data_IF_298165263396
#
_entry.id   IF_298165263396
#
_cell.length_a   1.000
_cell.length_b   1.000
_cell.length_c   1.000
_cell.angle_alpha   90.00
_cell.angle_beta   90.00
_cell.angle_gamma   90.00
#
_symmetry.space_group_name_H-M   'P 1'
#
loop_
_entity.id
_entity.type
_entity.pdbx_description
1 polymer ?
#
# COMPACT_ATOMS: atom_id res chain seq x y z
N UNK A 1 3.53 11.36 6.58
CA UNK A 1 2.51 10.40 6.42
C UNK A 1 3.39 8.77 6.64
N UNK A 2 2.68 8.17 7.80
CA UNK A 2 2.80 6.81 8.14
C UNK A 2 2.95 6.08 7.13
N UNK A 3 3.61 5.27 6.89
CA UNK A 3 3.24 3.77 5.77
C UNK A 3 3.37 2.56 7.22
N UNK A 4 2.16 1.72 6.73
CA UNK A 4 2.06 0.34 6.95
C UNK A 4 2.07 -0.81 6.48
N UNK A 5 3.02 -1.79 6.47
CA UNK A 5 2.56 -2.88 5.04
C UNK A 5 1.63 -4.00 5.86
N UNK A 6 0.94 -4.64 5.64
CA UNK A 6 0.24 -5.39 6.33
C UNK A 6 0.03 -6.97 5.41
N UNK A 7 0.72 -7.61 5.50
CA UNK A 7 0.55 -9.12 4.40
C UNK A 7 -0.85 -9.94 4.47
N UNK A 8 -2.00 -9.73 5.40
CA UNK A 8 -2.90 -10.23 5.22
C UNK A 8 -4.06 -9.87 4.47
N UNK A 9 -5.13 -10.75 3.88
CA UNK A 9 -6.04 -9.95 3.30
C UNK A 9 -7.33 -9.27 4.06
N UNK A 10 -6.76 -9.26 5.70
CA UNK A 10 -7.54 -8.67 6.46
C UNK A 10 -6.84 -7.87 7.68
N UNK A 11 -7.20 -6.98 8.32
CA UNK A 11 -6.21 -6.31 9.35
C UNK A 11 -7.07 -5.50 10.23
N UNK A 12 -6.75 -5.89 11.56
CA UNK A 12 -7.31 -4.39 12.72
C UNK A 12 -6.24 -3.59 12.84
N UNK A 13 -6.64 -2.28 12.32
CA UNK A 13 -5.73 -1.10 12.29
C UNK A 13 -5.75 -0.72 13.23
N UNK A 14 -4.81 -0.09 14.38
CA UNK A 14 -4.93 0.51 15.48
C UNK A 14 -4.64 1.97 14.89
N UNK A 15 -5.76 2.70 15.59
CA UNK A 15 -5.72 4.39 15.64
C UNK A 15 -5.41 5.00 16.88
N UNK A 16 -4.39 5.46 17.10
CA UNK A 16 -4.37 6.26 18.42
C UNK A 16 -5.26 7.52 18.86
N UNK A 17 -6.16 7.36 19.96
CA UNK A 17 -6.77 8.96 19.96
C UNK A 17 -6.17 9.41 21.16
N UNK A 18 -5.91 10.89 21.27
CA UNK A 18 -5.17 11.29 22.28
C UNK A 18 -5.96 12.97 22.59
N UNK A 19 -5.87 12.94 24.01
CA UNK A 19 -7.31 14.15 24.79
C UNK A 19 -6.10 15.12 25.06
N UNK A 20 -6.38 16.62 25.26
CA UNK A 20 -5.60 17.66 25.83
C UNK A 20 -6.63 17.93 26.92
N UNK A 21 -5.38 18.41 27.84
CA UNK A 21 -6.33 19.06 29.47
C UNK A 21 -6.57 18.10 30.62
N UNK A 22 -7.10 18.29 31.73
CA UNK A 22 -6.72 17.37 33.18
C UNK A 22 -7.06 16.37 32.68
N UNK A 23 -6.28 15.44 33.08
CA UNK A 23 -6.53 13.58 33.16
C UNK A 23 -7.58 13.92 34.67
N UNK A 24 -8.75 12.70 33.62
CA UNK A 24 -10.00 12.78 35.41
C UNK A 24 -9.71 11.19 35.70
N UNK A 25 -10.12 10.96 36.83
CA UNK A 25 -10.50 9.47 37.14
C UNK A 25 -11.77 8.72 37.20
N UNK A 26 -12.03 9.09 36.38
CA UNK A 26 -13.12 8.64 35.63
C UNK A 26 -13.34 8.18 34.39
N UNK A 27 -13.57 7.43 33.73
CA UNK A 27 -14.00 6.94 32.34
C UNK A 27 -14.91 8.12 31.99
N UNK A 28 -14.07 8.41 30.92
CA UNK A 28 -14.77 9.44 29.36
C UNK A 28 -15.36 8.25 28.40
N UNK A 29 -16.36 8.73 27.89
CA UNK A 29 -16.93 8.48 26.38
C UNK A 29 -16.30 9.62 24.85
N UNK A 30 -16.36 9.16 23.89
CA UNK A 30 -16.27 9.76 22.84
C UNK A 30 -16.63 9.43 21.84
N UNK A 31 -16.93 9.76 20.93
CA UNK A 31 -17.94 9.35 19.52
C UNK A 31 -16.73 9.68 18.28
N UNK A 32 -16.69 8.19 17.24
CA UNK A 32 -16.05 8.49 16.36
C UNK A 32 -17.37 7.96 15.20
N UNK A 33 -17.25 8.46 13.87
CA UNK A 33 -18.04 8.37 12.95
C UNK A 33 -17.16 8.23 11.32
N UNK A 34 -17.93 7.70 10.15
CA UNK A 34 -17.44 8.11 8.91
C UNK A 34 -17.48 9.35 8.28
N UNK A 35 -16.52 10.09 7.91
CA UNK A 35 -17.03 11.07 7.38
C UNK A 35 -17.07 11.07 5.99
N UNK A 36 -18.36 10.97 5.35
CA UNK A 36 -18.87 10.81 3.76
C UNK A 36 -18.04 11.73 2.90
N UNK A 37 -17.73 13.09 2.95
CA UNK A 37 -17.65 13.82 2.58
C UNK A 37 -15.84 13.32 1.87
N UNK A 38 -15.50 12.93 2.79
CA UNK A 38 -13.70 12.79 2.48
C UNK A 38 -13.78 11.07 2.97
N UNK A 39 -14.58 10.34 2.32
CA UNK A 39 -14.90 8.95 2.71
C UNK A 39 -14.73 8.21 0.75
N UNK A 40 -13.79 7.58 0.16
CA UNK A 40 -13.83 6.94 -1.21
C UNK A 40 -13.94 5.60 -0.77
N UNK A 41 -13.58 5.14 0.45
CA UNK A 41 -13.60 3.43 0.88
C UNK A 41 -15.08 3.27 1.21
N UNK A 42 -15.29 1.83 0.93
CA UNK A 42 -16.74 1.42 0.49
C UNK A 42 -17.05 0.39 2.04
N UNK A 43 -18.08 0.51 2.95
CA UNK A 43 -18.32 -0.22 3.59
C UNK A 43 -18.56 -1.56 3.26
N UNK A 44 -18.16 -2.96 4.19
CA UNK A 44 -18.63 -4.03 3.98
C UNK A 44 -17.44 -4.71 2.78
N UNK A 45 -16.69 -3.76 1.82
CA UNK A 45 -15.93 -3.60 0.74
C UNK A 45 -14.58 -3.82 1.29
N UNK A 46 -14.14 -2.37 1.82
CA UNK A 46 -13.02 -2.11 2.49
C UNK A 46 -12.76 -1.82 3.87
N UNK A 47 -13.62 -1.82 4.40
CA UNK A 47 -13.74 -1.23 5.98
C UNK A 47 -14.64 -1.90 6.64
N UNK A 48 -15.03 -2.60 8.08
CA UNK A 48 -16.27 -3.11 8.39
C UNK A 48 -17.03 -1.94 9.14
N UNK A 49 -17.83 -1.91 9.75
CA UNK A 49 -18.92 -0.91 10.29
C UNK A 49 -17.78 -0.68 11.71
N UNK A 50 -17.72 0.52 12.12
CA UNK A 50 -16.79 1.18 12.87
C UNK A 50 -17.76 1.26 14.19
N UNK A 51 -17.23 0.88 15.58
CA UNK A 51 -18.12 1.35 16.72
C UNK A 51 -17.91 2.70 17.03
N UNK A 52 -19.22 3.07 17.07
CA UNK A 52 -19.42 4.53 17.49
C UNK A 52 -18.81 4.82 18.73
N UNK A 53 -19.00 4.51 19.75
CA UNK A 53 -18.60 5.03 21.00
C UNK A 53 -17.71 4.26 22.07
N UNK A 54 -16.59 5.13 22.00
CA UNK A 54 -14.74 4.73 22.37
C UNK A 54 -14.92 5.16 24.04
N UNK A 55 -14.42 4.30 24.71
CA UNK A 55 -13.70 4.38 26.27
C UNK A 55 -12.39 5.24 26.62
N UNK A 56 -12.25 6.43 27.42
CA UNK A 56 -10.95 6.46 27.19
C UNK A 56 -10.60 6.03 29.17
N UNK A 57 -10.27 5.03 29.35
CA UNK A 57 -10.16 4.66 30.74
C UNK A 57 -9.49 5.90 31.36
N UNK A 58 -10.31 6.08 33.05
CA UNK A 58 -10.04 7.04 34.23
C UNK A 58 -8.31 7.12 34.22
N UNK A 59 -7.67 8.33 34.18
CA UNK A 59 -6.18 8.40 34.67
C UNK A 59 -5.36 8.32 33.03
N UNK A 60 -5.78 7.40 32.02
CA UNK A 60 -5.56 7.60 30.68
C UNK A 60 -5.49 9.59 29.85
N UNK A 61 -4.56 9.49 29.23
CA UNK A 61 -4.82 10.61 28.07
C UNK A 61 -4.71 10.13 26.90
N UNK A 62 -4.53 8.52 26.33
CA UNK A 62 -4.79 8.02 25.13
C UNK A 62 -5.55 6.74 25.06
N UNK A 63 -6.33 6.43 24.45
CA UNK A 63 -6.46 5.55 24.05
C UNK A 63 -6.18 4.76 22.37
N UNK A 64 -6.41 3.66 21.91
CA UNK A 64 -6.58 3.35 20.86
C UNK A 64 -7.90 2.79 20.11
N UNK A 65 -8.32 2.93 18.99
CA UNK A 65 -9.56 2.60 18.20
C UNK A 65 -9.13 1.45 17.59
N UNK A 66 -9.83 0.28 17.27
CA UNK A 66 -9.81 -0.96 16.04
C UNK A 66 -10.29 -0.39 15.22
N UNK A 67 -10.25 -0.34 13.54
CA UNK A 67 -10.37 -0.38 12.67
C UNK A 67 -10.88 -1.51 11.86
N UNK A 68 -10.98 -2.66 11.31
CA UNK A 68 -10.76 -3.82 10.37
C UNK A 68 -10.64 -3.12 8.84
N UNK A 69 -9.72 -2.77 8.65
CA UNK A 69 -9.54 -3.29 7.12
C UNK A 69 -9.62 -4.50 6.05
N UNK A 70 -10.13 -4.23 5.17
CA UNK A 70 -9.62 -5.70 3.91
C UNK A 70 -8.76 -5.01 2.75
N UNK A 71 -8.42 -5.82 2.26
CA UNK A 71 -7.72 -6.13 0.79
C UNK A 71 -8.68 -6.71 -0.41
N UNK A 72 -9.04 -5.60 -0.95
CA UNK A 72 -9.88 -6.29 -2.48
C UNK A 72 -9.02 -6.06 -3.85
N UNK A 73 -9.10 -6.98 -4.50
CA UNK A 73 -8.66 -6.66 -5.99
C UNK A 73 -8.47 -5.15 -6.53
N UNK A 74 -9.14 -3.86 -6.05
CA UNK A 74 -9.68 -2.81 -6.66
C UNK A 74 -8.31 -1.96 -6.05
N UNK A 75 -7.90 -2.16 -5.12
CA UNK A 75 -6.95 -1.59 -4.32
C UNK A 75 -5.56 -1.78 -5.16
N UNK A 76 -5.52 -2.42 -5.76
CA UNK A 76 -3.70 -2.87 -6.51
C UNK A 76 -3.99 -2.26 -7.65
N UNK A 77 -5.24 -0.82 -7.90
CA UNK A 77 -4.96 -0.13 -9.00
C UNK A 77 -5.57 1.34 -8.01
N UNK A 78 -6.33 1.19 -7.50
CA UNK A 78 -6.98 2.32 -7.14
C UNK A 78 -6.80 2.69 -5.77
N UNK A 79 -6.24 3.97 -5.01
CA UNK A 79 -6.30 3.92 -3.88
C UNK A 79 -7.73 4.55 -3.16
N UNK A 80 -7.95 4.25 -2.15
CA UNK A 80 -9.17 4.77 -1.51
C UNK A 80 -8.88 5.56 -0.14
N UNK A 81 -10.04 6.13 0.23
CA UNK A 81 -9.41 7.03 1.72
C UNK A 81 -10.94 6.98 2.34
N UNK A 82 -10.16 6.55 3.73
CA UNK A 82 -11.09 6.11 5.09
C UNK A 82 -11.11 7.33 5.86
N UNK A 83 -12.09 8.63 5.87
CA UNK A 83 -11.72 9.58 6.59
C UNK A 83 -12.83 9.13 7.86
N UNK A 84 -12.04 9.87 9.20
CA UNK A 84 -12.97 8.86 10.37
C UNK A 84 -12.99 10.87 11.32
N UNK A 85 -14.05 11.19 11.80
CA UNK A 85 -14.40 12.38 12.30
C UNK A 85 -14.42 11.93 13.65
N UNK A 86 -14.27 13.02 14.84
CA UNK A 86 -14.20 12.78 16.41
C UNK A 86 -15.75 13.60 16.47
N UNK A 87 -16.69 13.09 17.19
CA UNK A 87 -18.29 13.73 17.81
C UNK A 87 -17.82 14.16 18.55
N UNK A 88 -17.88 15.52 19.27
CA UNK A 88 -18.31 15.97 20.61
C UNK A 88 -19.21 15.19 21.65
N UNK A 89 -18.33 14.69 22.57
CA UNK A 89 -19.76 14.71 23.77
C UNK A 89 -19.75 15.44 24.93
N UNK A 90 -20.58 15.56 25.62
CA UNK A 90 -20.42 16.27 26.96
C UNK A 90 -19.38 16.41 27.74
N UNK A 91 -18.56 15.23 27.70
CA UNK A 91 -17.78 14.61 28.43
C UNK A 91 -16.05 15.39 27.68
N UNK A 92 -16.18 15.84 26.58
CA UNK A 92 -15.26 15.65 25.76
C UNK A 92 -15.32 16.28 24.87
N UNK A 93 -14.76 17.63 24.34
CA UNK A 93 -15.58 18.91 23.39
C UNK A 93 -13.86 18.35 21.99
N UNK A 94 -14.27 18.81 21.15
CA UNK A 94 -13.59 19.32 20.11
C UNK A 94 -12.79 20.56 20.22
N UNK A 95 -11.64 20.67 20.78
CA UNK A 95 -11.23 21.51 21.04
C UNK A 95 -10.40 22.39 20.50
N UNK A 96 -10.37 21.63 19.23
CA UNK A 96 -8.86 22.22 17.91
C UNK A 96 -9.87 22.06 16.66
N UNK A 97 -10.92 22.83 16.41
CA UNK A 97 -11.40 22.72 14.93
C UNK A 97 -10.48 23.15 13.48
N UNK A 98 -9.90 24.31 14.07
CA UNK A 98 -8.74 25.04 13.23
C UNK A 98 -7.63 24.47 13.33
N UNK A 99 -6.48 24.28 13.29
CA UNK A 99 -5.50 24.33 13.82
C UNK A 99 -4.06 25.15 12.93
N UNK A 100 -3.73 26.07 13.14
CA UNK A 100 -2.66 26.66 12.47
C UNK A 100 -1.08 26.86 12.82
N UNK A 101 -0.36 26.34 11.45
CA UNK A 101 0.80 26.48 11.55
C UNK A 101 1.30 27.28 12.50
N UNK A 102 2.18 27.10 13.91
CA UNK A 102 2.93 27.49 14.70
C UNK A 102 4.18 28.60 13.89
N UNK A 103 4.01 29.50 13.99
CA UNK A 103 4.88 30.49 12.74
C UNK A 103 6.79 30.08 12.89
N UNK A 104 6.82 29.96 14.18
CA UNK A 104 8.12 29.64 14.42
C UNK A 104 8.69 28.04 14.78
N UNK A 105 8.05 26.94 14.20
CA UNK A 105 8.20 25.71 14.01
C UNK A 105 8.42 25.42 12.59
N UNK A 106 9.28 25.53 12.16
CA UNK A 106 9.34 25.28 10.35
C UNK A 106 10.22 23.94 10.37
N UNK A 107 10.20 23.18 11.31
CA UNK A 107 11.16 21.81 10.94
C UNK A 107 10.17 20.59 10.77
N UNK A 108 10.26 20.26 9.64
CA UNK A 108 9.34 19.23 8.64
C UNK A 108 8.36 19.64 7.56
N UNK A 109 7.72 19.10 7.53
CA UNK A 109 6.25 19.09 6.63
C UNK A 109 5.53 20.17 7.69
N UNK A 110 4.90 21.81 7.31
CA UNK A 110 4.27 22.52 8.11
C UNK A 110 2.62 22.65 6.69
N UNK A 111 1.80 21.79 7.73
CA UNK A 111 0.60 21.84 7.24
C UNK A 111 -0.08 23.16 8.12
N UNK A 112 -0.40 24.34 6.91
CA UNK A 112 -0.97 25.34 6.99
C UNK A 112 -2.11 25.77 8.17
N UNK A 113 -3.32 24.84 7.98
CA UNK A 113 -3.93 24.39 8.58
C UNK A 113 -4.67 23.06 8.59
N UNK A 114 -5.55 22.45 9.58
CA UNK A 114 -5.77 21.35 9.13
C UNK A 114 -7.15 21.32 10.47
N UNK A 115 -8.04 20.69 10.04
CA UNK A 115 -8.88 20.14 11.03
C UNK A 115 -8.57 18.80 12.17
N UNK A 116 -8.10 19.13 13.41
CA UNK A 116 -7.42 17.79 14.41
C UNK A 116 -8.82 16.93 14.62
N UNK A 117 -10.16 17.00 14.33
CA UNK A 117 -11.16 16.43 14.46
C UNK A 117 -10.98 15.03 13.33
N UNK A 118 -10.85 15.42 12.37
CA UNK A 118 -10.28 14.74 10.96
C UNK A 118 -9.34 13.76 10.84
N UNK A 119 -9.29 12.43 10.68
CA UNK A 119 -8.05 11.90 10.34
C UNK A 119 -8.61 10.71 8.61
N UNK A 120 -7.31 10.74 8.43
CA UNK A 120 -7.60 10.21 6.92
C UNK A 120 -6.61 8.90 6.97
N UNK A 121 -7.20 7.48 6.58
CA UNK A 121 -6.33 6.19 6.46
C UNK A 121 -6.42 5.94 4.84
N UNK A 122 -5.28 6.36 3.91
CA UNK A 122 -4.94 6.19 2.55
C UNK A 122 -4.37 4.49 2.28
N UNK A 123 -6.03 3.76 2.00
CA UNK A 123 -5.36 2.34 1.81
C UNK A 123 -5.36 1.72 0.40
N UNK A 124 -4.23 1.27 -0.14
CA UNK A 124 -3.78 0.82 -1.22
C UNK A 124 -3.20 -0.21 -0.76
N UNK A 125 -3.35 -1.21 -2.27
CA UNK A 125 -2.14 -2.30 -2.20
C UNK A 125 -1.56 -2.13 -3.44
N UNK A 126 -1.31 -0.97 -4.00
CA UNK A 126 -0.31 -0.35 -4.76
C UNK A 126 1.33 -0.89 -4.81
N UNK A 127 1.74 -1.98 -5.86
CA UNK A 127 3.06 -2.51 -6.28
C UNK A 127 3.87 -1.35 -6.69
N UNK A 128 4.47 -0.09 -6.27
CA UNK A 128 5.52 0.34 -6.71
C UNK A 128 6.91 -0.48 -7.30
N UNK A 129 7.29 0.35 -8.48
CA UNK A 129 8.63 -0.06 -8.74
C UNK A 129 9.86 -0.04 -7.96
N UNK A 130 10.69 -1.12 -7.17
CA UNK A 130 11.34 -0.74 -5.87
C UNK A 130 12.54 -0.38 -6.72
N UNK A 131 13.24 0.49 -5.46
CA UNK A 131 14.34 1.24 -5.64
C UNK A 131 15.47 1.10 -6.91
N UNK A 132 15.89 -0.54 -6.67
CA UNK A 132 16.79 -1.12 -7.32
C UNK A 132 16.41 -1.84 -8.74
N UNK A 133 14.96 -2.11 -8.90
CA UNK A 133 14.74 -2.89 -10.31
C UNK A 133 15.26 -2.41 -11.65
N UNK A 134 15.95 -3.19 -12.09
CA UNK A 134 16.76 -3.54 -13.56
C UNK A 134 15.66 -3.50 -14.62
N UNK A 135 14.86 -2.65 -14.93
CA UNK A 135 14.36 -2.74 -15.76
C UNK A 135 13.68 -1.25 -16.63
N UNK A 136 13.21 -1.42 -17.97
CA UNK A 136 12.96 -0.41 -18.78
C UNK A 136 12.59 -0.59 -20.00
N UNK A 137 11.90 0.17 -20.75
CA UNK A 137 10.94 0.21 -21.70
C UNK A 137 12.02 0.49 -23.11
N UNK A 138 11.98 0.34 -24.17
CA UNK A 138 12.84 0.47 -25.34
C UNK A 138 11.64 1.45 -26.46
N UNK A 139 12.54 1.79 -27.72
CA UNK A 139 11.45 2.25 -28.55
C UNK A 139 10.41 1.40 -29.20
N UNK A 140 9.34 1.89 -29.31
CA UNK A 140 8.18 1.05 -29.68
C UNK A 140 7.98 0.04 -28.94
N UNK A 141 7.35 0.41 -27.07
CA UNK A 141 6.95 -0.18 -25.97
C UNK A 141 7.69 -1.59 -26.04
N UNK A 142 8.99 -1.77 -26.24
CA UNK A 142 9.81 -3.00 -26.12
C UNK A 142 10.30 -2.96 -24.51
N UNK A 143 10.16 -4.12 -23.94
CA UNK A 143 10.56 -4.63 -22.58
C UNK A 143 12.60 -4.32 -22.60
N UNK A 144 12.89 -4.19 -21.92
CA UNK A 144 14.02 -4.63 -21.52
C UNK A 144 14.90 -4.17 -20.09
N UNK A 145 16.38 -4.12 -20.30
CA UNK A 145 17.05 -4.53 -18.76
C UNK A 145 17.23 -5.69 -18.53
N UNK A 146 17.02 -6.14 -17.22
CA UNK A 146 17.33 -7.64 -16.34
C UNK A 146 16.36 -7.97 -16.36
N UNK A 147 14.97 -7.32 -16.12
CA UNK A 147 13.67 -8.14 -15.18
C UNK A 147 12.68 -7.68 -16.39
N UNK A 148 12.72 -6.56 -16.72
CA UNK A 148 12.40 -5.94 -17.70
C UNK A 148 10.89 -4.44 -17.11
N UNK A 149 10.09 -4.21 -17.62
CA UNK A 149 8.99 -3.10 -17.37
C UNK A 149 8.69 -3.58 -15.53
N UNK A 150 8.03 -3.38 -14.60
CA UNK A 150 7.94 -3.82 -13.68
C UNK A 150 6.60 -3.74 -13.65
N UNK A 151 5.85 -4.93 -13.37
CA UNK A 151 4.77 -5.29 -12.22
C UNK A 151 4.86 -6.04 -11.36
N UNK A 152 3.50 -5.97 -10.97
CA UNK A 152 3.23 -7.17 -9.53
C UNK A 152 3.56 -8.59 -9.57
N UNK A 153 2.94 -8.68 -11.15
CA UNK A 153 3.21 -10.38 -11.61
C UNK A 153 4.29 -10.62 -11.53
N UNK A 154 5.30 -9.73 -11.79
CA UNK A 154 6.44 -10.14 -12.37
C UNK A 154 7.64 -10.19 -10.81
N UNK A 155 6.99 -9.44 -10.17
CA UNK A 155 7.37 -9.50 -8.70
C UNK A 155 7.14 -10.96 -7.97
N UNK A 156 5.69 -11.16 -8.06
CA UNK A 156 5.04 -11.93 -7.71
C UNK A 156 5.75 -13.60 -8.83
N UNK A 157 6.07 -13.42 -9.51
CA UNK A 157 6.52 -14.73 -10.54
C UNK A 157 8.11 -14.81 -9.54
N UNK A 158 8.85 -13.81 -10.21
CA UNK A 158 10.42 -13.71 -8.79
C UNK A 158 10.33 -14.71 -7.79
N UNK A 159 8.90 -14.03 -6.99
CA UNK A 159 8.86 -14.63 -5.14
C UNK A 159 9.07 -15.89 -5.39
N UNK A 160 7.57 -16.65 -6.17
CA UNK A 160 7.61 -18.27 -6.18
C UNK A 160 8.64 -18.57 -6.80
N UNK A 161 9.43 -18.25 -8.07
CA UNK A 161 10.67 -18.94 -8.69
C UNK A 161 11.93 -18.83 -7.59
N UNK A 162 12.44 -17.80 -7.03
CA UNK A 162 13.72 -17.94 -6.55
C UNK A 162 13.33 -17.39 -4.45
N UNK A 163 11.86 -17.07 -4.37
CA UNK A 163 11.86 -16.98 -3.01
C UNK A 163 12.33 -15.39 -2.58
N UNK A 164 12.86 -14.53 -3.68
CA UNK A 164 12.53 -13.39 -3.24
C UNK A 164 11.76 -12.36 -3.06
N UNK A 165 12.11 -11.22 -2.09
CA UNK A 165 11.00 -10.24 -1.22
C UNK A 165 10.73 -9.08 -2.09
N UNK A 166 9.92 -8.74 -2.10
CA UNK A 166 9.85 -7.25 -2.82
C UNK A 166 11.16 -6.26 -1.45
N UNK A 167 10.77 -6.33 -0.53
CA UNK A 167 11.83 -5.90 0.58
C UNK A 167 13.45 -6.08 -0.15
N UNK A 168 13.97 -6.81 -0.77
CA UNK A 168 15.23 -7.43 -1.02
C UNK A 168 15.78 -6.20 -1.86
N UNK A 169 14.99 -5.69 -2.69
CA UNK A 169 15.08 -4.96 -4.16
C UNK A 169 15.11 -3.16 -3.31
N UNK A 170 15.31 -3.02 -2.25
CA UNK A 170 15.03 -1.68 -1.22
C UNK A 170 16.44 -0.99 -1.73
N UNK A 171 17.34 -2.25 -1.69
CA UNK A 171 18.77 -0.87 -2.30
C UNK A 171 19.89 -2.41 -2.98
N UNK A 172 20.85 -1.63 -3.06
CA UNK A 172 22.04 -2.09 -3.86
C UNK A 172 22.73 -2.74 -3.19
N UNK A 173 22.59 -2.92 -1.58
CA UNK A 173 22.95 -3.51 -0.42
C UNK A 173 22.99 -4.67 -0.55
N UNK A 174 21.19 -4.67 -0.52
CA UNK A 174 20.56 -6.25 -0.11
C UNK A 174 20.14 -7.02 -1.50
N UNK A 175 19.99 -6.14 -2.82
CA UNK A 175 20.01 -6.35 -4.28
C UNK A 175 21.62 -6.25 -4.91
N UNK A 176 22.59 -6.55 -4.86
CA UNK A 176 23.66 -6.57 -5.81
C UNK A 176 23.51 -7.00 -6.97
N UNK A 177 24.12 -6.23 -7.94
CA UNK A 177 24.02 -6.80 -9.03
C UNK A 177 24.15 -8.25 -9.09
N UNK A 178 25.35 -8.66 -8.53
CA UNK A 178 25.77 -10.61 -8.75
C UNK A 178 24.86 -11.31 -8.70
N UNK A 179 23.72 -10.63 -7.07
CA UNK A 179 22.49 -11.42 -6.43
C UNK A 179 21.37 -11.47 -7.77
N UNK A 180 20.99 -10.02 -8.59
CA UNK A 180 20.31 -9.64 -9.32
C UNK A 180 20.29 -10.64 -10.46
N UNK A 181 21.63 -10.72 -11.14
CA UNK A 181 22.27 -11.66 -12.24
C UNK A 181 21.76 -13.22 -12.10
N UNK A 182 21.81 -13.54 -10.95
CA UNK A 182 21.28 -15.14 -10.49
C UNK A 182 19.40 -14.72 -10.56
N UNK A 183 19.17 -14.01 -9.84
CA UNK A 183 17.28 -13.63 -10.05
C UNK A 183 17.06 -14.22 -11.50
N UNK A 184 17.62 -12.91 -12.29
CA UNK A 184 16.44 -12.86 -13.82
C UNK A 184 17.29 -14.35 -14.47
N UNK A 185 18.49 -15.09 -14.14
CA UNK A 185 18.80 -16.47 -15.16
C UNK A 185 17.76 -17.31 -14.47
N UNK A 186 17.38 -17.97 -12.99
CA UNK A 186 16.43 -18.49 -12.38
C UNK A 186 15.18 -18.24 -12.93
N UNK A 187 14.92 -17.02 -13.14
CA UNK A 187 13.28 -16.64 -13.76
C UNK A 187 13.53 -16.81 -15.06
N UNK A 188 14.46 -16.51 -16.11
CA UNK A 188 14.58 -16.60 -17.39
C UNK A 188 14.34 -18.05 -17.59
N UNK A 189 15.25 -19.13 -17.15
CA UNK A 189 14.93 -20.46 -17.17
C UNK A 189 14.00 -20.76 -17.30
N UNK A 190 13.24 -20.50 -16.07
CA UNK A 190 11.15 -21.22 -15.53
C UNK A 190 10.57 -20.69 -16.91
N UNK A 191 10.56 -19.51 -17.30
CA UNK A 191 10.11 -18.66 -18.51
C UNK A 191 10.09 -19.68 -19.43
N UNK A 192 11.26 -19.76 -19.72
CA UNK A 192 11.74 -20.32 -21.05
C UNK A 192 11.12 -22.40 -21.19
N UNK A 193 11.33 -22.51 -20.26
CA UNK A 193 10.92 -24.19 -19.71
C UNK A 193 9.22 -24.24 -19.77
N UNK A 194 8.50 -23.05 -19.24
CA UNK A 194 6.82 -23.24 -19.14
C UNK A 194 6.63 -22.59 -20.40
N UNK A 195 7.30 -21.88 -21.29
CA UNK A 195 7.06 -21.50 -22.81
C UNK A 195 7.03 -23.01 -23.83
N UNK A 196 8.28 -23.66 -23.68
CA UNK A 196 8.04 -25.27 -24.29
C UNK A 196 7.22 -25.87 -23.97
N UNK A 197 6.90 -25.92 -22.74
CA UNK A 197 6.01 -26.99 -22.38
C UNK A 197 4.22 -26.75 -22.89
N UNK A 198 4.16 -25.29 -23.64
CA UNK A 198 3.08 -25.32 -23.77
C UNK A 198 2.11 -24.18 -22.97
N UNK A 199 2.82 -23.67 -21.58
CA UNK A 199 2.12 -23.35 -20.82
C UNK A 199 2.78 -21.86 -20.01
N UNK A 200 2.91 -20.86 -21.18
CA UNK A 200 3.55 -19.62 -20.91
C UNK A 200 3.07 -18.73 -19.91
N UNK A 201 3.75 -18.09 -19.08
CA UNK A 201 3.63 -16.99 -17.98
C UNK A 201 3.35 -16.00 -18.93
N UNK A 202 1.96 -15.17 -18.84
CA UNK A 202 1.71 -14.28 -19.45
C UNK A 202 1.51 -13.24 -18.41
N UNK A 203 1.44 -11.63 -18.84
CA UNK A 203 1.54 -10.52 -18.30
C UNK A 203 0.10 -9.93 -18.04
N UNK A 204 -0.47 -9.40 -17.81
CA UNK A 204 -2.23 -8.80 -17.62
C UNK A 204 -3.12 -8.51 -18.50
N UNK A 205 -1.96 -7.73 -19.63
CA UNK A 205 -2.28 -7.25 -20.49
C UNK A 205 -2.00 -8.62 -22.23
N UNK A 206 -1.66 -10.16 -21.79
CA UNK A 206 -1.54 -10.60 -22.35
C UNK A 206 -0.35 -11.30 -22.85
N UNK A 207 0.78 -10.58 -22.66
CA UNK A 207 1.98 -10.55 -23.46
C UNK A 207 2.79 -11.96 -22.90
N UNK A 208 3.54 -12.40 -23.95
CA UNK A 208 4.64 -12.94 -22.91
C UNK A 208 5.17 -12.29 -21.94
N UNK A 209 5.37 -13.06 -20.30
CA UNK A 209 6.19 -12.23 -19.54
C UNK A 209 7.45 -11.75 -20.34
N UNK A 210 8.51 -10.97 -19.53
CA UNK A 210 10.12 -10.99 -20.44
C UNK A 210 11.34 -10.67 -19.71
N UNK A 211 12.49 -11.26 -19.59
CA UNK A 211 13.12 -11.03 -18.04
C UNK A 211 14.67 -11.76 -18.77
N UNK A 212 15.58 -11.08 -18.75
CA UNK A 212 16.92 -11.33 -19.25
C UNK A 212 17.04 -11.97 -20.50
N UNK A 213 17.18 -12.79 -21.08
CA UNK A 213 17.58 -12.69 -22.66
C UNK A 213 16.74 -13.96 -23.24
N UNK A 214 15.38 -14.15 -22.73
CA UNK A 214 14.72 -15.19 -23.31
C UNK A 214 14.44 -14.96 -24.82
N UNK A 215 13.97 -15.79 -25.55
CA UNK A 215 13.61 -16.30 -27.17
C UNK A 215 12.79 -15.02 -27.38
N UNK A 216 12.17 -14.47 -26.79
CA UNK A 216 10.53 -13.66 -27.40
C UNK A 216 10.96 -12.27 -27.10
N UNK A 217 10.33 -11.10 -27.99
CA UNK A 217 10.26 -10.18 -27.61
C UNK A 217 8.78 -9.91 -27.09
N UNK A 218 9.00 -9.01 -26.26
CA UNK A 218 7.51 -8.40 -25.29
C UNK A 218 7.21 -6.78 -25.70
N UNK A 219 6.33 -6.54 -25.80
CA UNK A 219 5.85 -5.29 -25.73
C UNK A 219 4.57 -4.98 -25.30
N UNK A 220 4.47 -3.66 -24.42
CA UNK A 220 3.46 -3.42 -23.84
C UNK A 220 1.78 -3.53 -24.19
N UNK A 221 1.14 -4.04 -24.35
CA UNK A 221 -0.57 -3.93 -24.95
C UNK A 221 -0.07 -4.70 -25.94
N UNK A 222 0.78 -5.60 -25.92
CA UNK A 222 0.46 -6.60 -27.58
C UNK A 222 0.69 -7.96 -26.59
N UNK A 223 -0.70 -8.62 -27.02
CA UNK A 223 -0.80 -9.98 -26.34
C UNK A 223 0.11 -11.01 -27.55
N UNK A 224 0.26 -11.84 -26.63
CA UNK A 224 1.18 -13.12 -27.48
C UNK A 224 -0.23 -13.87 -28.16
N UNK A 225 0.49 -14.72 -29.36
CA UNK A 225 -0.21 -15.58 -29.98
C UNK A 225 0.31 -16.88 -30.26
N UNK A 226 0.02 -17.67 -30.12
CA UNK A 226 0.52 -19.03 -30.04
C UNK A 226 0.58 -19.19 -31.26
N UNK A 227 1.78 -20.04 -32.04
CA UNK A 227 1.86 -20.44 -33.38
C UNK A 227 1.22 -21.48 -33.67
N UNK A 228 0.43 -21.36 -34.59
CA UNK A 228 0.07 -22.77 -35.04
C UNK A 228 0.75 -24.35 -35.26
#
# INVERSE_FOLDING_TARGET
>A
MEFLRIGTSEVDFRIKVMITGPVKDYDRTFNIEVNPDSTTAILDQHYEAIKQQWTLPAGAVSTNISIRLKRTPDLDNTERKLGLRLVATPQLALSFPEWDAIPTLTGGTIVPEFDASLHTLLINNIMVTPAVWSGSIQQGNRESGLLGVFSKKKMQFLEEVTGVKYEDFASAETMPMARMNSIYKDGERVLIERYNAKNPVLEDDGRLMWMGSVPWMSYIGVPWVPAP
#
